data_IF_295163121000
#
_entry.id   IF_295163121000
#
_cell.length_a   1.000
_cell.length_b   1.000
_cell.length_c   1.000
_cell.angle_alpha   90.00
_cell.angle_beta   90.00
_cell.angle_gamma   90.00
#
_symmetry.space_group_name_H-M   'P 1'
#
loop_
_entity.id
_entity.type
_entity.pdbx_description
1 polymer ?
#
# COMPACT_ATOMS: atom_id res chain seq x y z
N UNK A 1 -3.68 9.48 -26.31
CA UNK A 1 -2.13 8.80 -25.87
C UNK A 1 -2.14 9.27 -23.93
N UNK A 2 -1.82 10.58 -23.56
CA UNK A 2 -1.89 10.96 -22.54
C UNK A 2 -2.97 10.63 -21.43
N UNK A 3 -3.73 10.57 -22.14
CA UNK A 3 -5.08 10.25 -21.24
C UNK A 3 -5.31 8.81 -20.97
N UNK A 4 -4.75 8.10 -21.70
CA UNK A 4 -4.48 6.37 -21.79
C UNK A 4 -3.60 6.57 -20.75
N UNK A 5 -2.41 7.26 -20.45
CA UNK A 5 -1.28 6.61 -19.25
C UNK A 5 -2.10 6.77 -18.56
N UNK A 6 -2.97 8.21 -17.82
CA UNK A 6 -3.39 8.35 -16.43
C UNK A 6 -4.85 7.58 -16.07
N UNK A 7 -5.30 6.72 -17.10
CA UNK A 7 -5.96 5.46 -16.50
C UNK A 7 -4.81 4.32 -16.10
N UNK A 8 -3.73 4.16 -16.76
CA UNK A 8 -3.23 2.70 -16.12
C UNK A 8 -2.42 3.24 -15.21
N UNK A 9 -2.04 4.22 -14.71
CA UNK A 9 -0.78 4.71 -13.60
C UNK A 9 -2.17 5.85 -12.76
N UNK A 10 -2.39 5.10 -11.13
CA UNK A 10 -3.12 6.33 -10.21
C UNK A 10 -2.15 7.62 -9.92
N UNK A 11 -2.76 8.59 -9.92
CA UNK A 11 -2.06 9.60 -9.28
C UNK A 11 -1.96 9.56 -7.80
N UNK A 12 -0.72 10.33 -7.08
CA UNK A 12 -0.85 10.49 -6.14
C UNK A 12 -1.85 11.57 -5.38
N UNK A 13 -1.93 11.87 -3.90
CA UNK A 13 -2.54 12.92 -3.47
C UNK A 13 -4.36 12.81 -3.39
N UNK A 14 -4.70 11.27 -3.38
CA UNK A 14 -5.98 10.93 -3.71
C UNK A 14 -6.60 11.07 -2.59
N UNK A 15 -6.21 11.09 -1.29
CA UNK A 15 -6.71 11.33 -0.15
C UNK A 15 -7.98 12.18 -0.06
N UNK A 16 -7.69 13.30 -0.79
CA UNK A 16 -8.93 14.18 -0.44
C UNK A 16 -10.11 13.85 -1.24
N UNK A 17 -9.75 12.47 -2.41
CA UNK A 17 -11.25 12.27 -3.03
C UNK A 17 -11.51 11.11 -2.44
N UNK A 18 -10.49 9.92 -1.58
CA UNK A 18 -10.90 8.60 -1.77
C UNK A 18 -10.80 8.83 -0.52
N UNK A 19 -11.74 7.97 0.58
CA UNK A 19 -11.54 8.00 2.19
C UNK A 19 -11.33 6.16 1.73
N UNK A 20 -10.37 6.36 3.26
CA UNK A 20 -9.65 5.11 3.92
C UNK A 20 -10.23 3.69 3.50
N UNK A 21 -9.34 2.97 3.24
CA UNK A 21 -10.36 1.23 3.28
C UNK A 21 -9.54 0.15 3.95
N UNK A 22 -9.94 -0.50 4.51
CA UNK A 22 -9.08 -1.66 4.86
C UNK A 22 -9.44 -2.77 4.23
N UNK A 23 -8.79 -3.99 4.02
CA UNK A 23 -9.07 -5.03 3.57
C UNK A 23 -10.29 -5.96 4.15
N UNK A 24 -11.31 -6.29 3.67
CA UNK A 24 -12.44 -7.26 4.43
C UNK A 24 -11.80 -8.11 5.34
N UNK A 25 -12.30 -8.41 6.94
CA UNK A 25 -11.91 -9.48 7.57
C UNK A 25 -12.72 -10.88 7.19
N UNK A 26 -12.06 -11.87 7.35
CA UNK A 26 -13.05 -13.34 7.09
C UNK A 26 -13.67 -13.44 8.03
N UNK A 27 -14.42 -14.47 7.77
CA UNK A 27 -16.09 -14.62 8.74
C UNK A 27 -15.03 -15.21 9.94
N UNK A 28 -15.91 -14.83 10.95
CA UNK A 28 -15.09 -15.45 12.71
C UNK A 28 -15.60 -17.03 12.55
N UNK A 29 -16.55 -17.78 11.51
CA UNK A 29 -16.77 -19.10 11.85
C UNK A 29 -15.76 -19.84 10.99
N UNK A 30 -14.89 -19.39 9.98
CA UNK A 30 -13.91 -19.36 9.27
C UNK A 30 -12.60 -19.61 10.29
N UNK A 31 -12.34 -18.24 10.65
CA UNK A 31 -10.94 -17.68 11.06
C UNK A 31 -10.71 -18.49 12.67
N UNK A 32 -11.92 -19.23 13.03
CA UNK A 32 -11.91 -19.90 14.49
C UNK A 32 -11.37 -21.46 13.96
N UNK A 33 -11.21 -22.06 12.72
CA UNK A 33 -11.05 -22.78 12.01
C UNK A 33 -9.67 -23.42 12.14
N UNK A 34 -8.36 -22.28 11.53
CA UNK A 34 -7.18 -22.21 11.10
C UNK A 34 -6.38 -21.00 11.90
N UNK A 35 -5.35 -20.82 11.43
CA UNK A 35 -4.39 -19.54 11.97
C UNK A 35 -3.67 -18.64 10.89
N UNK A 36 -4.79 -19.08 9.66
CA UNK A 36 -4.58 -18.00 8.58
C UNK A 36 -4.67 -16.52 9.04
N UNK A 37 -4.05 -15.61 7.95
CA UNK A 37 -4.64 -14.55 8.00
C UNK A 37 -5.79 -13.68 8.40
N UNK A 38 -6.31 -13.53 8.91
CA UNK A 38 -7.49 -12.77 9.50
C UNK A 38 -8.14 -11.83 8.44
N UNK A 39 -7.29 -11.13 7.81
CA UNK A 39 -8.16 -10.32 6.30
C UNK A 39 -7.53 -10.98 4.72
N UNK A 40 -9.02 -10.93 4.47
CA UNK A 40 -8.80 -10.95 2.72
C UNK A 40 -7.86 -10.41 2.30
N UNK A 41 -7.60 -10.68 0.90
CA UNK A 41 -6.54 -9.90 0.61
C UNK A 41 -7.13 -8.53 -0.41
N UNK A 42 -6.65 -7.67 -0.55
CA UNK A 42 -7.33 -6.65 -1.33
C UNK A 42 -6.53 -6.78 -2.71
N UNK A 43 -7.75 -6.45 -3.68
CA UNK A 43 -7.94 -6.84 -5.36
C UNK A 43 -7.10 -6.14 -5.68
N UNK A 44 -6.04 -6.07 -6.38
CA UNK A 44 -4.97 -5.24 -6.52
C UNK A 44 -5.50 -3.37 -7.46
N UNK A 45 -6.49 -3.65 -7.81
CA UNK A 45 -7.15 -1.92 -8.13
C UNK A 45 -7.42 -1.22 -7.03
N UNK A 46 -7.83 -2.10 -5.90
CA UNK A 46 -8.05 -1.64 -4.09
C UNK A 46 -6.43 -0.81 -3.90
N UNK A 47 -5.46 -1.78 -3.64
CA UNK A 47 -4.43 -1.71 -3.65
C UNK A 47 -3.35 -0.60 -4.12
N UNK A 48 -4.06 -0.25 -5.48
CA UNK A 48 -3.30 0.98 -6.25
C UNK A 48 -4.18 2.40 -5.59
N UNK A 49 -5.17 2.24 -5.71
CA UNK A 49 -6.47 3.30 -5.15
C UNK A 49 -5.77 3.79 -3.91
N UNK A 50 -5.90 2.61 -2.71
CA UNK A 50 -5.41 2.94 -1.39
C UNK A 50 -3.68 3.75 -1.41
N UNK A 51 -3.13 3.39 -2.32
CA UNK A 51 -1.62 3.74 -2.28
C UNK A 51 -1.76 4.81 -2.75
N UNK A 52 -2.47 5.57 -3.61
CA UNK A 52 -2.59 6.65 -4.61
C UNK A 52 -3.13 7.86 -3.34
N UNK A 53 -3.80 7.46 -2.39
CA UNK A 53 -3.83 8.35 -1.13
C UNK A 53 -2.79 9.25 -0.43
N UNK A 54 -1.64 8.45 -1.07
CA UNK A 54 -0.68 9.11 0.03
C UNK A 54 -0.34 10.90 -0.77
N UNK A 55 0.55 11.75 0.49
CA UNK A 55 0.80 12.98 -0.12
C UNK A 55 1.74 12.80 -0.78
N UNK A 56 3.21 12.27 -0.81
CA UNK A 56 4.30 12.41 -1.19
C UNK A 56 5.29 13.54 -0.84
N UNK A 57 5.00 13.44 0.86
CA UNK A 57 5.51 14.92 1.57
C UNK A 57 7.01 15.26 1.15
N UNK A 58 7.65 16.31 1.10
CA UNK A 58 8.57 16.48 1.00
C UNK A 58 9.69 16.54 2.71
N UNK A 59 8.69 16.07 3.74
CA UNK A 59 9.06 15.77 4.82
C UNK A 59 8.04 14.38 5.43
N UNK A 60 9.20 13.20 4.87
CA UNK A 60 8.22 12.07 4.60
C UNK A 60 8.37 11.31 6.64
N UNK A 61 7.03 11.78 7.07
CA UNK A 61 6.98 11.77 8.61
C UNK A 61 7.19 9.94 8.88
N UNK A 62 6.52 9.30 7.75
CA UNK A 62 6.27 8.09 8.05
C UNK A 62 7.70 7.25 7.78
N UNK A 63 8.79 7.61 7.19
CA UNK A 63 9.93 6.99 6.92
C UNK A 63 10.29 7.34 8.17
N UNK A 64 10.75 8.85 8.57
CA UNK A 64 10.86 9.35 9.65
C UNK A 64 11.19 8.77 10.81
N UNK A 65 9.36 8.56 11.40
CA UNK A 65 9.29 7.64 12.38
C UNK A 65 9.10 6.42 12.21
N UNK A 66 9.40 5.69 11.28
CA UNK A 66 10.20 3.94 11.50
C UNK A 66 11.14 3.78 11.98
N UNK A 67 11.63 3.08 12.78
CA UNK A 67 12.71 2.72 13.53
C UNK A 67 13.55 2.41 12.01
N UNK A 68 13.34 1.91 11.53
CA UNK A 68 14.54 1.19 10.19
C UNK A 68 14.19 2.14 9.22
N UNK A 69 13.52 3.44 9.07
CA UNK A 69 13.82 4.08 7.90
C UNK A 69 13.31 3.45 6.78
N UNK A 70 12.61 3.07 6.64
CA UNK A 70 11.29 2.28 5.76
C UNK A 70 10.89 3.45 5.05
N UNK A 71 11.07 3.54 3.32
CA UNK A 71 11.05 3.83 2.47
C UNK A 71 9.35 3.80 2.16
N UNK A 72 8.43 4.09 3.05
CA UNK A 72 7.40 4.02 2.51
C UNK A 72 6.35 5.24 1.78
N UNK A 73 7.20 6.34 1.27
CA UNK A 73 6.23 7.54 0.27
C UNK A 73 6.93 6.47 -1.34
N UNK A 74 7.98 5.86 -1.50
CA UNK A 74 8.08 5.25 -2.31
C UNK A 74 7.58 4.30 -2.84
N UNK A 75 7.15 3.31 -1.91
CA UNK A 75 6.72 1.75 -2.20
C UNK A 75 5.48 2.03 -2.25
N UNK A 76 4.78 2.89 -1.62
CA UNK A 76 3.19 3.37 -1.98
C UNK A 76 3.18 3.98 -3.65
N UNK A 77 4.32 4.95 -3.82
CA UNK A 77 4.04 5.37 -5.36
C UNK A 77 4.73 3.75 -6.49
N UNK A 78 5.02 2.95 -5.69
CA UNK A 78 5.38 1.64 -6.76
C UNK A 78 4.22 1.28 -6.84
N UNK A 79 3.43 1.01 -5.82
CA UNK A 79 2.06 0.53 -5.73
C UNK A 79 1.29 1.03 -6.40
N UNK A 80 1.02 2.14 -6.43
CA UNK A 80 -0.40 3.33 -6.99
C UNK A 80 0.13 3.22 -8.47
N UNK A 81 1.42 3.03 -9.14
CA UNK A 81 1.57 2.75 -10.50
C UNK A 81 1.54 1.38 -11.11
N UNK A 82 1.43 0.46 -10.17
CA UNK A 82 1.01 -1.03 -10.44
C UNK A 82 2.53 -1.83 -10.61
N UNK A 83 3.66 -1.35 -9.89
CA UNK A 83 4.75 -2.01 -9.95
C UNK A 83 5.11 -2.48 -8.62
N UNK A 84 4.12 -3.59 -8.57
CA UNK A 84 4.27 -4.35 -7.44
C UNK A 84 5.53 -5.06 -7.01
N UNK A 85 6.46 -6.01 -7.77
CA UNK A 85 7.79 -5.99 -7.62
C UNK A 85 9.09 -5.38 -6.97
N UNK A 86 8.80 -4.27 -7.78
CA UNK A 86 9.98 -3.08 -7.21
C UNK A 86 9.57 -2.57 -6.16
N UNK A 87 8.09 -2.35 -5.85
CA UNK A 87 7.41 -1.82 -4.44
C UNK A 87 7.55 -2.45 -3.45
N UNK A 88 7.73 -4.27 -3.64
CA UNK A 88 7.99 -5.16 -2.60
C UNK A 88 9.75 -5.22 -2.20
N UNK A 89 10.15 -4.79 -3.17
CA UNK A 89 11.87 -4.57 -2.73
C UNK A 89 11.81 -3.65 -2.23
N UNK A 90 11.86 -2.57 -2.50
CA UNK A 90 12.02 -1.13 -1.46
C UNK A 90 11.20 -1.85 -0.34
N UNK A 91 9.88 -1.98 0.25
CA UNK A 91 9.14 -2.36 1.81
C UNK A 91 9.99 -3.25 2.39
N UNK A 92 10.63 -4.23 1.50
CA UNK A 92 12.01 -5.47 2.41
C UNK A 92 13.22 -4.99 2.36
N UNK A 93 13.46 -3.57 2.09
CA UNK A 93 15.19 -3.42 1.70
C UNK A 93 15.51 -3.34 3.54
N UNK A 94 15.21 -2.70 4.14
CA UNK A 94 15.53 -2.91 5.14
C UNK A 94 15.07 -3.43 6.90
N UNK A 95 14.13 -4.09 6.35
CA UNK A 95 13.33 -5.51 7.24
C UNK A 95 12.70 -6.37 6.33
N UNK A 96 12.71 -7.91 6.76
CA UNK A 96 11.92 -8.59 5.97
C UNK A 96 10.36 -9.13 6.11
N UNK A 97 10.30 -8.53 7.32
CA UNK A 97 8.85 -8.13 8.14
C UNK A 97 8.43 -6.67 8.32
N UNK A 98 8.45 -6.05 7.64
CA UNK A 98 8.20 -4.84 7.41
C UNK A 98 6.42 -4.92 7.96
N UNK A 99 5.74 -5.77 7.65
CA UNK A 99 4.20 -5.32 8.83
C UNK A 99 4.05 -5.33 9.89
N UNK A 100 5.45 -5.67 10.50
CA UNK A 100 5.30 -5.97 12.38
C UNK A 100 5.65 -4.98 12.86
N UNK A 101 6.04 -3.81 11.77
CA UNK A 101 6.66 -2.47 12.75
C UNK A 101 5.55 -1.35 12.97
#
# INVERSE_FOLDING_TARGET
>A
MLKIIYFMTDKMLKFVKIGQQTPPKRETEVRKKDFNEIYDEFIADKAKEQSSRCSQCGVPFCQIHCPLSNNIPDWLKLTAEGRLKEAYEVSQSTNNMPEVC
#
